data_IF_055919364804
#
_entry.id   IF_055919364804
#
_cell.length_a   1.000
_cell.length_b   1.000
_cell.length_c   1.000
_cell.angle_alpha   90.00
_cell.angle_beta   90.00
_cell.angle_gamma   90.00
#
_symmetry.space_group_name_H-M   'P 1'
#
loop_
_entity.id
_entity.type
_entity.pdbx_description
1 polymer ?
#
# COMPACT_ATOMS: atom_id res chain seq x y z
N UNK A 1 11.86 -63.96 -37.83
CA UNK A 1 12.35 -62.53 -38.18
C UNK A 1 11.45 -62.03 -38.20
N UNK A 2 10.51 -60.85 -37.21
CA UNK A 2 9.91 -60.05 -37.40
C UNK A 2 10.30 -58.59 -38.49
N UNK A 3 9.21 -57.94 -38.78
CA UNK A 3 9.62 -56.66 -39.44
C UNK A 3 10.02 -55.22 -38.83
N UNK A 4 11.13 -54.51 -38.62
CA UNK A 4 11.43 -53.22 -37.91
C UNK A 4 10.06 -52.60 -38.06
N UNK A 5 9.96 -51.89 -36.62
CA UNK A 5 8.88 -50.62 -36.31
C UNK A 5 8.63 -50.15 -37.10
N UNK A 6 8.10 -49.09 -36.97
CA UNK A 6 8.04 -47.57 -38.18
C UNK A 6 8.77 -46.79 -37.00
N UNK A 7 9.25 -45.65 -37.55
CA UNK A 7 9.76 -44.48 -37.03
C UNK A 7 8.41 -44.02 -36.18
N UNK A 8 8.64 -43.28 -35.01
CA UNK A 8 7.82 -41.96 -34.69
C UNK A 8 7.96 -40.77 -34.68
N UNK A 9 6.72 -40.70 -34.74
CA UNK A 9 6.26 -38.97 -35.60
C UNK A 9 7.22 -37.98 -34.50
N UNK A 10 7.29 -36.90 -35.50
CA UNK A 10 8.24 -35.36 -34.88
C UNK A 10 7.49 -34.71 -34.40
N UNK A 11 7.40 -34.94 -32.99
CA UNK A 11 6.84 -33.68 -32.13
C UNK A 11 6.82 -32.34 -32.47
N UNK A 12 5.34 -32.33 -32.14
CA UNK A 12 5.28 -30.70 -32.77
C UNK A 12 5.61 -29.18 -31.75
N UNK A 13 5.65 -28.19 -32.51
CA UNK A 13 6.64 -27.25 -31.97
C UNK A 13 6.50 -26.04 -31.41
N UNK A 14 6.56 -25.72 -30.45
CA UNK A 14 6.30 -24.79 -29.32
C UNK A 14 5.69 -23.30 -29.61
N UNK A 15 4.40 -23.38 -29.09
CA UNK A 15 3.98 -21.89 -29.55
C UNK A 15 4.52 -21.02 -29.40
N UNK A 16 4.54 -19.76 -29.52
CA UNK A 16 4.77 -18.52 -29.48
C UNK A 16 4.44 -18.00 -28.55
N UNK A 17 5.42 -17.31 -27.37
CA UNK A 17 5.00 -16.84 -26.17
C UNK A 17 5.50 -15.34 -26.38
N UNK A 18 3.36 -15.14 -25.52
CA UNK A 18 3.22 -13.86 -25.80
C UNK A 18 3.86 -12.60 -25.83
N UNK A 19 3.65 -11.06 -26.20
CA UNK A 19 3.78 -10.20 -26.24
C UNK A 19 3.92 -9.45 -25.09
N UNK A 20 4.99 -9.15 -24.23
CA UNK A 20 5.25 -8.43 -22.77
C UNK A 20 4.32 -7.65 -23.26
N UNK A 21 4.04 -6.89 -21.14
CA UNK A 21 2.64 -5.84 -20.96
C UNK A 21 3.80 -4.39 -21.43
N UNK A 22 2.99 -3.65 -22.11
CA UNK A 22 3.01 -2.15 -22.65
C UNK A 22 3.53 -1.67 -21.12
N UNK A 23 5.25 -1.00 -21.12
CA UNK A 23 5.55 -0.17 -20.28
C UNK A 23 4.86 1.16 -19.68
N UNK A 24 5.09 1.52 -18.57
CA UNK A 24 4.35 2.42 -18.03
C UNK A 24 4.40 3.83 -18.53
N UNK A 25 3.24 4.38 -18.51
CA UNK A 25 3.56 5.90 -19.15
C UNK A 25 4.68 6.86 -18.49
N UNK A 26 5.21 7.82 -19.30
CA UNK A 26 5.84 8.34 -19.02
C UNK A 26 5.64 9.39 -17.69
N UNK A 27 6.67 10.26 -17.24
CA UNK A 27 6.02 11.12 -15.99
C UNK A 27 5.95 12.48 -16.73
N UNK A 28 5.00 13.57 -16.29
CA UNK A 28 4.60 14.55 -16.96
C UNK A 28 5.35 16.00 -16.84
N UNK A 29 6.25 16.47 -17.57
CA UNK A 29 7.36 17.35 -17.42
C UNK A 29 6.65 18.41 -16.65
N UNK A 30 7.54 19.00 -15.85
CA UNK A 30 7.45 19.67 -14.86
C UNK A 30 6.91 20.94 -15.63
N UNK A 31 5.91 21.97 -14.62
CA UNK A 31 5.38 23.69 -15.51
C UNK A 31 6.80 24.42 -15.43
N UNK A 32 7.07 25.09 -16.55
CA UNK A 32 8.06 26.34 -16.35
C UNK A 32 7.89 27.25 -15.24
N UNK A 33 8.65 27.82 -14.85
CA UNK A 33 8.54 29.33 -13.53
C UNK A 33 8.73 30.18 -14.52
N UNK A 34 7.53 30.83 -14.02
CA UNK A 34 6.76 32.25 -14.58
C UNK A 34 8.06 33.09 -14.33
N UNK A 35 7.94 34.05 -15.23
CA UNK A 35 8.81 35.11 -15.88
C UNK A 35 8.67 36.01 -14.20
N UNK A 36 9.67 36.83 -13.62
CA UNK A 36 9.22 38.46 -13.03
C UNK A 36 8.90 38.83 -13.69
N UNK A 37 7.96 39.91 -12.69
CA UNK A 37 7.02 40.91 -13.04
C UNK A 37 7.71 42.23 -13.29
N UNK A 38 7.79 42.71 -14.93
CA UNK A 38 8.27 43.75 -15.28
C UNK A 38 8.32 44.88 -14.40
N UNK A 39 9.70 46.02 -14.34
CA UNK A 39 9.95 46.99 -13.27
C UNK A 39 8.87 47.91 -13.93
N UNK A 40 7.73 48.53 -12.35
CA UNK A 40 6.74 49.82 -12.72
C UNK A 40 7.51 50.81 -13.44
N UNK A 41 6.76 51.73 -14.43
CA UNK A 41 7.17 52.61 -15.25
C UNK A 41 7.46 54.13 -14.45
N UNK A 42 8.56 54.87 -14.02
CA UNK A 42 8.63 56.21 -13.65
C UNK A 42 7.10 56.91 -14.05
N UNK A 43 7.08 57.55 -12.69
CA UNK A 43 6.04 58.68 -12.83
C UNK A 43 6.82 60.07 -13.73
N UNK A 44 5.79 59.97 -14.40
CA UNK A 44 5.90 61.52 -15.52
C UNK A 44 6.35 62.64 -14.85
N UNK A 45 6.82 64.16 -15.06
CA UNK A 45 7.29 65.10 -14.22
C UNK A 45 5.73 66.22 -14.35
N UNK A 46 5.67 66.54 -13.18
CA UNK A 46 3.99 67.56 -13.21
C UNK A 46 4.05 68.50 -14.12
N UNK A 47 3.05 68.86 -14.88
CA UNK A 47 3.28 70.22 -15.44
C UNK A 47 2.80 71.21 -14.63
N UNK A 48 2.72 72.34 -15.23
CA UNK A 48 3.03 73.52 -14.28
C UNK A 48 1.01 73.90 -13.95
N UNK A 49 0.69 74.64 -13.35
CA UNK A 49 -0.53 74.81 -12.49
C UNK A 49 -1.23 75.58 -13.74
N UNK A 50 -2.53 75.07 -13.70
CA UNK A 50 -3.52 75.71 -14.51
C UNK A 50 -4.86 76.18 -14.23
N UNK A 51 -5.31 77.96 -13.98
CA UNK A 51 -6.48 78.50 -13.41
C UNK A 51 -7.70 77.86 -13.51
N UNK A 52 -8.13 77.99 -12.38
CA UNK A 52 -9.66 77.13 -12.45
C UNK A 52 -10.61 77.52 -13.30
N UNK A 53 -11.73 76.32 -13.41
CA UNK A 53 -12.79 76.72 -14.39
C UNK A 53 -13.60 75.10 -14.14
N UNK A 54 -15.06 75.59 -14.01
CA UNK A 54 -16.17 75.08 -13.72
C UNK A 54 -16.38 73.65 -14.11
N UNK A 55 -16.81 72.62 -13.34
CA UNK A 55 -16.92 71.35 -13.38
C UNK A 55 -18.32 70.58 -14.47
N UNK A 56 -17.44 70.45 -15.20
CA UNK A 56 -18.28 69.40 -16.08
C UNK A 56 -18.91 67.86 -16.28
N UNK A 57 -19.41 67.49 -16.80
CA UNK A 57 -20.48 66.26 -16.11
C UNK A 57 -19.06 65.09 -16.90
N UNK A 58 -18.60 64.09 -15.96
CA UNK A 58 -17.58 62.99 -16.40
C UNK A 58 -17.75 62.09 -17.59
N UNK A 59 -16.79 62.20 -18.51
CA UNK A 59 -16.71 61.29 -19.43
C UNK A 59 -16.85 59.58 -19.23
N UNK A 60 -17.27 58.84 -19.69
CA UNK A 60 -17.55 57.45 -19.98
C UNK A 60 -15.79 57.05 -19.79
N UNK A 61 -16.00 55.83 -18.84
CA UNK A 61 -14.68 54.98 -19.25
C UNK A 61 -13.76 54.92 -20.41
N UNK A 62 -13.06 55.00 -20.92
CA UNK A 62 -12.57 53.84 -21.93
C UNK A 62 -12.24 52.72 -22.31
N UNK A 63 -12.24 51.76 -23.68
CA UNK A 63 -12.25 50.95 -23.38
C UNK A 63 -11.05 50.01 -22.83
N UNK A 64 -11.27 48.95 -22.28
CA UNK A 64 -10.13 48.05 -21.38
C UNK A 64 -9.39 47.48 -22.87
N UNK A 65 -8.17 47.46 -22.93
CA UNK A 65 -7.52 46.72 -23.76
C UNK A 65 -7.40 44.98 -23.75
N UNK A 66 -7.55 45.01 -24.83
CA UNK A 66 -6.94 43.38 -25.33
C UNK A 66 -5.78 42.66 -24.75
N UNK A 67 -6.71 41.06 -24.30
CA UNK A 67 -5.44 40.37 -23.27
C UNK A 67 -4.49 40.02 -24.41
N UNK A 68 -3.79 39.97 -23.99
CA UNK A 68 -2.45 39.43 -24.68
C UNK A 68 -2.58 37.93 -24.94
N UNK A 69 -1.57 37.71 -26.47
CA UNK A 69 -2.15 36.16 -26.95
C UNK A 69 -1.31 35.19 -26.05
N UNK A 70 -1.76 34.11 -25.75
CA UNK A 70 -0.87 33.13 -25.12
C UNK A 70 0.38 32.69 -25.93
N UNK A 71 1.30 32.22 -24.88
CA UNK A 71 2.46 31.60 -25.86
C UNK A 71 1.82 30.62 -26.56
N UNK A 72 3.07 30.29 -27.66
CA UNK A 72 3.35 28.95 -28.37
C UNK A 72 3.39 27.76 -27.51
N UNK A 73 2.86 26.62 -27.74
CA UNK A 73 3.66 24.96 -27.16
C UNK A 73 4.56 24.94 -27.62
N UNK A 74 5.65 24.85 -26.57
CA UNK A 74 6.78 24.28 -26.93
C UNK A 74 6.91 22.47 -27.64
N UNK A 75 7.83 21.99 -29.12
CA UNK A 75 7.90 21.49 -29.47
C UNK A 75 7.94 19.89 -28.46
N UNK A 76 7.15 18.73 -29.26
CA UNK A 76 7.11 17.68 -28.24
C UNK A 76 8.21 16.87 -28.56
N UNK A 77 8.87 16.44 -27.11
CA UNK A 77 10.18 15.97 -27.04
C UNK A 77 10.28 14.11 -27.35
N UNK A 78 11.33 13.75 -28.51
CA UNK A 78 11.38 13.01 -29.06
C UNK A 78 11.35 11.67 -28.50
N UNK A 79 10.42 10.32 -29.16
CA UNK A 79 10.18 9.42 -28.43
C UNK A 79 11.47 8.50 -28.11
N UNK A 80 10.89 7.79 -26.73
CA UNK A 80 12.33 6.89 -26.32
C UNK A 80 12.82 5.63 -27.04
N UNK A 81 13.24 4.73 -27.24
CA UNK A 81 13.74 3.99 -28.04
C UNK A 81 13.24 2.89 -27.32
N UNK A 82 12.34 1.67 -28.26
CA UNK A 82 12.31 0.41 -27.70
C UNK A 82 13.84 -0.38 -27.03
N UNK A 83 13.47 -0.91 -25.79
CA UNK A 83 14.11 -1.61 -25.01
C UNK A 83 14.43 -2.95 -25.95
N UNK A 84 16.19 -3.54 -25.94
CA UNK A 84 16.23 -4.88 -26.56
C UNK A 84 15.66 -6.44 -25.96
N UNK A 85 15.48 -6.65 -26.80
CA UNK A 85 14.73 -8.27 -26.25
C UNK A 85 15.27 -8.89 -24.95
N UNK A 86 14.82 -9.29 -24.05
CA UNK A 86 15.31 -10.17 -23.26
C UNK A 86 16.07 -11.42 -23.82
N UNK A 87 16.79 -12.15 -22.91
CA UNK A 87 17.24 -13.62 -23.78
C UNK A 87 16.66 -14.47 -23.96
N UNK A 88 16.63 -15.91 -24.83
CA UNK A 88 15.93 -16.98 -24.27
C UNK A 88 15.73 -17.11 -22.62
N UNK A 89 14.82 -18.33 -22.49
CA UNK A 89 14.96 -19.00 -21.01
C UNK A 89 15.29 -19.99 -21.00
N UNK A 90 15.74 -20.65 -20.40
CA UNK A 90 16.77 -22.49 -20.21
C UNK A 90 15.80 -23.11 -20.58
N UNK A 91 16.34 -24.57 -21.20
CA UNK A 91 14.72 -25.35 -21.58
C UNK A 91 14.74 -25.69 -19.98
N UNK A 92 13.26 -26.14 -20.35
CA UNK A 92 12.42 -26.88 -18.75
C UNK A 92 12.67 -28.52 -18.66
N UNK A 93 12.80 -29.42 -17.75
CA UNK A 93 13.12 -30.65 -17.32
C UNK A 93 11.98 -31.26 -18.37
N UNK A 94 12.52 -32.46 -18.88
CA UNK A 94 11.81 -33.30 -20.06
C UNK A 94 10.68 -34.38 -19.15
N UNK A 95 9.64 -34.41 -19.22
CA UNK A 95 8.56 -35.33 -18.80
C UNK A 95 7.97 -35.63 -19.79
N UNK A 96 8.27 -36.87 -20.79
CA UNK A 96 7.66 -37.29 -21.59
C UNK A 96 5.93 -37.76 -21.11
N UNK A 97 5.09 -37.49 -21.60
CA UNK A 97 3.23 -37.90 -21.27
C UNK A 97 3.12 -38.21 -22.82
N UNK A 98 2.81 -39.60 -23.02
CA UNK A 98 2.49 -40.52 -23.96
C UNK A 98 0.91 -40.56 -24.04
N UNK A 99 -0.02 -39.53 -24.48
CA UNK A 99 -1.38 -39.54 -24.17
C UNK A 99 -2.19 -40.60 -24.94
N UNK A 100 -1.58 -41.21 -25.90
CA UNK A 100 -1.67 -42.13 -26.62
C UNK A 100 -1.60 -43.51 -26.20
N UNK A 101 -0.49 -43.98 -25.86
CA UNK A 101 -0.28 -45.16 -24.56
C UNK A 101 -0.89 -45.37 -23.64
N UNK A 102 -1.55 -44.35 -23.03
CA UNK A 102 -1.68 -44.58 -21.81
C UNK A 102 -3.41 -44.72 -22.01
N UNK A 103 -4.20 -44.46 -22.78
CA UNK A 103 -5.49 -44.51 -23.26
C UNK A 103 -5.12 -46.39 -23.60
N UNK A 104 -4.90 -46.26 -24.83
CA UNK A 104 -4.87 -47.65 -25.12
C UNK A 104 -4.64 -48.93 -23.64
N UNK A 105 -4.04 -48.67 -23.13
CA UNK A 105 -3.48 -49.28 -21.82
C UNK A 105 -4.75 -49.19 -21.21
N UNK A 106 -5.12 -48.24 -20.80
CA UNK A 106 -6.98 -47.99 -19.89
C UNK A 106 -7.43 -48.66 -20.93
N UNK A 107 -7.78 -49.19 -22.05
CA UNK A 107 -8.68 -49.87 -22.48
C UNK A 107 -8.46 -51.05 -22.46
N UNK A 108 -7.12 -51.82 -22.75
CA UNK A 108 -6.80 -52.97 -22.35
C UNK A 108 -6.69 -53.63 -20.89
N UNK A 109 -6.37 -52.43 -20.34
CA UNK A 109 -6.65 -52.86 -18.61
C UNK A 109 -8.20 -53.08 -18.08
N UNK A 110 -9.26 -52.58 -18.93
CA UNK A 110 -10.74 -52.45 -18.73
C UNK A 110 -11.18 -53.63 -19.38
N UNK A 111 -10.53 -53.44 -20.81
CA UNK A 111 -10.92 -55.23 -21.11
C UNK A 111 -10.65 -56.48 -20.53
N UNK A 112 -9.19 -56.69 -19.66
CA UNK A 112 -9.18 -57.60 -18.81
C UNK A 112 -9.64 -57.75 -17.43
N UNK A 113 -10.20 -56.65 -17.42
CA UNK A 113 -11.03 -56.88 -15.61
C UNK A 113 -12.54 -57.47 -16.12
N UNK A 114 -12.96 -57.63 -17.45
CA UNK A 114 -14.04 -58.29 -17.76
C UNK A 114 -13.91 -59.76 -17.82
N UNK A 115 -13.12 -60.40 -17.35
CA UNK A 115 -12.57 -61.67 -17.20
C UNK A 115 -12.67 -62.27 -15.69
N UNK A 116 -12.53 -61.50 -14.93
CA UNK A 116 -12.20 -61.83 -13.70
C UNK A 116 -13.58 -61.26 -12.86
N UNK A 117 -14.73 -61.10 -13.40
CA UNK A 117 -15.56 -60.57 -12.69
C UNK A 117 -16.88 -61.92 -11.96
N UNK A 118 -16.27 -62.74 -11.10
CA UNK A 118 -17.08 -63.62 -10.35
C UNK A 118 -16.67 -63.61 -9.29
N UNK A 119 -16.33 -62.21 -8.10
CA UNK A 119 -16.72 -62.83 -6.43
C UNK A 119 -16.27 -61.39 -6.07
N UNK A 120 -16.32 -60.32 -6.62
CA UNK A 120 -16.03 -58.98 -5.60
C UNK A 120 -16.91 -57.73 -6.38
N UNK A 121 -17.85 -57.67 -6.44
CA UNK A 121 -18.72 -56.92 -6.30
C UNK A 121 -19.46 -55.50 -5.14
N UNK A 122 -18.84 -56.25 -4.04
CA UNK A 122 -18.94 -55.56 -2.72
C UNK A 122 -17.75 -54.83 -2.18
N UNK A 123 -16.98 -55.44 -2.94
CA UNK A 123 -15.47 -54.38 -1.90
C UNK A 123 -15.53 -52.96 -3.26
N UNK A 124 -15.77 -53.24 -4.05
CA UNK A 124 -15.63 -51.99 -5.38
C UNK A 124 -16.72 -51.01 -4.60
N UNK A 125 -17.79 -51.45 -4.51
CA UNK A 125 -18.50 -50.60 -4.09
C UNK A 125 -18.37 -49.27 -2.79
N UNK A 126 -17.33 -50.12 -1.75
CA UNK A 126 -16.90 -49.67 0.02
C UNK A 126 -16.37 -48.92 -0.60
N UNK A 127 -15.09 -48.94 -1.81
CA UNK A 127 -14.50 -47.95 -2.16
C UNK A 127 -14.63 -46.63 -2.77
N UNK A 128 -16.21 -46.96 -3.52
CA UNK A 128 -16.49 -45.43 -4.01
C UNK A 128 -17.09 -44.86 -3.20
N UNK A 129 -17.95 -45.75 -2.47
CA UNK A 129 -18.66 -44.82 -1.31
C UNK A 129 -17.42 -44.34 -0.58
N UNK A 130 -15.98 -44.66 -0.20
CA UNK A 130 -15.35 -44.16 0.87
C UNK A 130 -14.42 -42.64 0.48
N UNK A 131 -14.20 -43.12 -1.28
CA UNK A 131 -13.67 -41.87 -2.07
C UNK A 131 -14.70 -40.61 -1.56
N UNK A 132 -16.28 -40.97 -2.17
CA UNK A 132 -17.25 -39.85 -1.92
C UNK A 132 -17.42 -39.48 -0.78
N UNK A 133 -17.38 -40.34 0.44
CA UNK A 133 -17.19 -39.51 1.59
C UNK A 133 -16.07 -38.79 1.66
N UNK A 134 -14.80 -39.36 1.68
CA UNK A 134 -13.65 -38.32 1.05
C UNK A 134 -13.72 -37.08 0.71
N UNK A 135 -14.18 -36.84 -0.30
CA UNK A 135 -15.00 -35.74 -0.86
C UNK A 135 -15.57 -35.02 -0.19
N UNK A 136 -16.96 -35.43 -0.06
CA UNK A 136 -17.98 -34.51 0.66
C UNK A 136 -17.59 -33.70 2.30
N UNK A 137 -16.54 -34.96 2.82
CA UNK A 137 -15.70 -34.43 3.73
C UNK A 137 -14.50 -32.97 3.89
N UNK A 138 -14.14 -33.34 2.97
CA UNK A 138 -13.11 -32.04 2.04
C UNK A 138 -13.52 -30.83 2.10
N UNK A 139 -14.67 -31.06 1.04
CA UNK A 139 -15.71 -29.94 0.38
C UNK A 139 -16.33 -29.28 2.00
N UNK A 140 -17.00 -29.98 2.34
CA UNK A 140 -17.48 -29.38 3.97
C UNK A 140 -16.48 -28.77 4.74
N UNK A 141 -15.28 -29.64 4.67
CA UNK A 141 -13.96 -28.98 5.76
C UNK A 141 -13.41 -27.44 4.74
N UNK A 142 -13.57 -27.63 3.65
CA UNK A 142 -12.98 -26.20 2.91
C UNK A 142 -14.03 -25.15 2.99
N UNK A 143 -15.38 -25.78 3.03
CA UNK A 143 -16.32 -24.79 3.17
C UNK A 143 -16.89 -23.79 4.64
N UNK A 144 -16.26 -24.85 5.77
CA UNK A 144 -16.12 -24.71 6.83
C UNK A 144 -14.96 -23.30 7.38
N UNK A 145 -13.92 -23.70 6.61
CA UNK A 145 -12.83 -22.71 6.30
C UNK A 145 -12.86 -21.51 5.96
N UNK A 146 -13.67 -21.35 4.77
CA UNK A 146 -14.43 -20.05 4.12
C UNK A 146 -14.82 -19.26 5.26
N UNK A 147 -16.13 -19.85 5.68
CA UNK A 147 -16.65 -19.61 6.55
C UNK A 147 -15.91 -19.09 8.24
N UNK A 148 -15.27 -19.59 8.61
CA UNK A 148 -14.44 -19.65 9.79
C UNK A 148 -13.07 -19.89 9.68
N UNK A 149 -12.55 -18.43 8.79
CA UNK A 149 -10.67 -18.14 8.80
C UNK A 149 -10.20 -18.34 9.88
N UNK A 150 -8.87 -19.36 10.09
CA UNK A 150 -8.24 -19.29 10.97
C UNK A 150 -7.01 -18.17 11.18
N UNK A 151 -6.79 -17.34 10.19
CA UNK A 151 -6.25 -16.46 10.68
C UNK A 151 -4.41 -16.78 10.24
N UNK A 152 -4.45 -17.88 9.58
CA UNK A 152 -2.99 -18.72 9.33
C UNK A 152 -2.28 -18.22 7.49
N UNK A 153 -1.21 -17.76 7.20
CA UNK A 153 -0.88 -18.09 5.79
C UNK A 153 -1.72 -18.50 4.80
N UNK A 154 -1.87 -19.77 4.89
CA UNK A 154 -2.79 -20.60 3.86
C UNK A 154 -4.31 -20.11 3.93
N UNK A 155 -4.75 -19.45 4.80
CA UNK A 155 -6.15 -19.23 5.42
C UNK A 155 -6.38 -18.09 6.50
N UNK A 156 -5.99 -16.83 5.60
CA UNK A 156 -6.46 -15.77 6.57
C UNK A 156 -7.61 -15.12 6.32
N UNK A 157 -7.63 -14.62 7.06
CA UNK A 157 -8.97 -13.65 7.64
C UNK A 157 -9.17 -12.68 7.30
N UNK A 158 -10.11 -12.05 6.55
CA UNK A 158 -10.26 -10.57 5.95
C UNK A 158 -9.40 -9.34 6.98
N UNK A 159 -10.10 -9.13 8.21
CA UNK A 159 -9.73 -8.36 9.22
C UNK A 159 -9.27 -8.70 10.28
N UNK A 160 -8.80 -8.33 11.72
CA UNK A 160 -8.84 -9.16 13.33
C UNK A 160 -10.09 -9.05 13.70
N UNK A 161 -10.68 -8.28 13.20
CA UNK A 161 -12.30 -8.30 14.32
C UNK A 161 -13.22 -9.17 13.66
N UNK A 162 -12.80 -9.72 12.20
CA UNK A 162 -14.14 -11.13 12.12
C UNK A 162 -13.12 -12.21 12.46
N UNK A 163 -11.95 -12.37 12.83
CA UNK A 163 -11.49 -13.41 13.32
C UNK A 163 -11.94 -13.88 14.79
N UNK A 164 -12.24 -12.57 15.64
CA UNK A 164 -13.02 -12.11 16.71
C UNK A 164 -14.54 -12.56 17.05
N UNK A 165 -15.04 -12.63 15.94
CA UNK A 165 -16.65 -12.66 15.74
C UNK A 165 -17.01 -14.07 14.86
N UNK A 166 -15.96 -15.08 15.07
CA UNK A 166 -16.10 -16.21 14.38
C UNK A 166 -16.40 -17.49 15.70
N UNK A 167 -16.61 -16.90 16.86
CA UNK A 167 -17.18 -17.83 17.91
C UNK A 167 -16.15 -19.16 18.27
N UNK A 168 -14.76 -18.66 18.25
CA UNK A 168 -13.59 -19.39 18.43
C UNK A 168 -12.91 -18.82 19.27
N UNK A 169 -11.86 -19.60 20.06
CA UNK A 169 -11.11 -18.91 21.03
C UNK A 169 -10.08 -18.34 20.62
N UNK A 170 -9.57 -17.40 20.66
CA UNK A 170 -8.47 -16.50 19.95
C UNK A 170 -7.81 -15.73 21.11
N UNK A 171 -6.93 -15.58 20.82
CA UNK A 171 -5.87 -15.41 21.68
C UNK A 171 -4.65 -13.90 20.90
N UNK A 172 -4.29 -12.95 21.91
CA UNK A 172 -3.44 -11.91 21.09
C UNK A 172 -2.21 -12.31 20.59
N UNK A 173 -1.95 -11.94 19.37
CA UNK A 173 -1.03 -12.50 18.59
C UNK A 173 -0.65 -12.08 17.22
N UNK A 174 0.31 -12.92 16.38
CA UNK A 174 0.29 -12.39 15.31
C UNK A 174 -0.70 -13.73 14.37
N UNK A 175 -1.65 -12.62 13.45
CA UNK A 175 -1.96 -13.77 12.22
C UNK A 175 -1.58 -13.02 11.07
N UNK A 176 -2.47 -13.72 10.05
CA UNK A 176 -1.84 -13.30 9.01
C UNK A 176 -3.64 -12.78 8.51
N UNK A 177 -3.63 -11.51 7.64
CA UNK A 177 -5.34 -11.31 7.09
C UNK A 177 -4.88 -10.81 5.74
N UNK A 178 -6.18 -10.81 4.69
CA UNK A 178 -5.62 -10.68 3.31
C UNK A 178 -7.33 -9.57 3.04
N UNK A 179 -7.03 -8.44 3.96
CA UNK A 179 -7.95 -7.42 3.61
C UNK A 179 -8.95 -7.48 2.13
N UNK A 180 -8.36 -7.10 1.07
CA UNK A 180 -8.95 -7.04 -0.38
C UNK A 180 -9.92 -8.45 -0.66
N UNK A 181 -9.42 -9.37 -0.05
CA UNK A 181 -10.06 -10.82 -0.88
C UNK A 181 -9.65 -10.95 -2.16
N UNK A 182 -8.78 -12.08 -2.19
CA UNK A 182 -8.00 -12.76 -3.31
C UNK A 182 -7.14 -13.79 -3.48
N UNK A 183 -6.31 -13.56 -3.86
CA UNK A 183 -5.06 -14.51 -4.16
C UNK A 183 -4.38 -14.62 -2.83
N UNK A 184 -4.35 -15.29 -1.81
CA UNK A 184 -3.85 -15.11 -0.43
C UNK A 184 -2.01 -15.10 -0.42
N UNK A 185 -1.84 -14.91 -1.47
CA UNK A 185 -0.17 -14.88 -1.21
C UNK A 185 0.07 -13.64 -0.72
N UNK A 186 -0.71 -12.35 -1.34
CA UNK A 186 -0.16 -10.79 -0.81
C UNK A 186 -1.30 -10.81 0.73
N UNK A 187 -1.40 -11.86 1.02
CA UNK A 187 -1.85 -11.74 2.57
C UNK A 187 -0.53 -11.34 3.67
N UNK A 188 -0.80 -10.11 4.64
CA UNK A 188 0.31 -9.57 5.68
C UNK A 188 -0.24 -10.02 6.66
N UNK A 189 0.80 -10.31 7.33
CA UNK A 189 1.18 -10.31 9.14
C UNK A 189 0.95 -9.84 9.90
N UNK A 190 -0.27 -9.30 10.55
CA UNK A 190 -0.50 -8.61 11.74
C UNK A 190 -0.27 -8.93 12.96
N UNK A 191 -0.20 -8.23 13.76
CA UNK A 191 -1.24 -8.17 15.19
C UNK A 191 -2.35 -7.93 15.83
N UNK A 192 -2.81 -9.40 15.92
CA UNK A 192 -3.99 -8.84 16.42
C UNK A 192 -4.30 -8.60 17.91
N UNK A 193 -5.24 -7.70 18.10
CA UNK A 193 -5.94 -7.45 19.68
C UNK A 193 -6.86 -7.33 19.72
N UNK A 194 -7.38 -8.83 20.19
CA UNK A 194 -8.68 -8.91 20.82
C UNK A 194 -9.02 -8.71 22.08
N UNK A 195 -8.40 -8.26 23.06
CA UNK A 195 -8.49 -7.67 24.49
C UNK A 195 -8.90 -6.25 23.82
N UNK A 196 -8.96 -5.61 22.47
CA UNK A 196 -9.32 -4.15 21.90
C UNK A 196 -10.46 -4.40 21.15
N UNK A 197 -11.18 -5.68 20.96
CA UNK A 197 -11.92 -5.39 20.32
C UNK A 197 -12.11 -6.52 18.68
N UNK A 198 -10.66 -6.83 18.81
CA UNK A 198 -9.93 -7.35 17.49
C UNK A 198 -9.79 -6.00 16.53
N UNK A 199 -8.37 -5.18 17.26
CA UNK A 199 -7.89 -4.09 16.14
C UNK A 199 -6.76 -5.39 15.31
N UNK A 200 -6.61 -4.54 14.18
CA UNK A 200 -5.31 -4.96 13.25
C UNK A 200 -4.47 -4.36 13.75
N UNK A 201 -2.94 -4.32 14.06
CA UNK A 201 -1.83 -3.76 14.55
C UNK A 201 -0.94 -3.90 13.42
N UNK A 202 -0.84 -2.95 12.72
CA UNK A 202 0.93 -3.19 11.89
C UNK A 202 1.62 -2.92 12.49
N UNK A 203 2.93 -3.35 12.19
CA UNK A 203 4.47 -3.36 12.79
C UNK A 203 5.19 -2.63 11.69
N UNK A 204 5.71 -1.57 11.80
CA UNK A 204 7.10 -0.73 11.12
C UNK A 204 8.00 -1.88 10.45
N UNK A 205 8.30 -1.84 9.46
CA UNK A 205 9.68 -2.38 8.79
C UNK A 205 10.97 -2.23 9.66
N UNK A 206 10.94 -1.09 10.45
CA UNK A 206 11.98 -0.82 11.50
C UNK A 206 11.48 0.00 12.44
N UNK A 207 11.32 0.07 13.57
CA UNK A 207 11.44 0.51 14.61
C UNK A 207 12.17 2.01 14.77
N UNK A 208 12.66 1.98 13.60
CA UNK A 208 13.69 3.71 13.58
C UNK A 208 13.14 3.86 12.34
N UNK A 209 12.20 3.62 11.68
CA UNK A 209 11.75 4.06 10.18
C UNK A 209 9.87 4.23 10.06
N UNK A 210 9.57 5.20 9.88
CA UNK A 210 7.76 4.91 9.78
C UNK A 210 7.49 4.56 8.63
N UNK A 211 8.18 3.58 8.09
CA UNK A 211 7.48 2.43 6.90
C UNK A 211 7.35 1.42 7.22
N UNK A 212 6.22 0.49 6.64
CA UNK A 212 5.03 -0.45 6.91
C UNK A 212 4.80 -1.46 6.14
N UNK A 213 5.81 -2.51 6.34
CA UNK A 213 5.47 -3.80 4.80
C UNK A 213 4.11 -3.97 4.54
N UNK A 214 3.46 -3.09 3.85
CA UNK A 214 1.80 -3.06 3.32
C UNK A 214 2.34 -2.55 1.91
N UNK A 215 0.99 -3.38 1.01
CA UNK A 215 1.14 -2.88 0.23
C UNK A 215 -0.07 -1.96 -0.10
N UNK A 216 -0.29 -0.51 -1.10
CA UNK A 216 -0.93 0.31 -0.83
C UNK A 216 -2.49 0.01 -1.18
N UNK A 217 -2.81 -1.42 -2.24
CA UNK A 217 -4.31 -1.48 -2.52
C UNK A 217 -4.81 -2.21 -0.79
N UNK A 218 -3.64 -3.08 -0.06
CA UNK A 218 -3.99 -3.79 0.84
C UNK A 218 -4.61 -2.77 2.41
N UNK A 219 -3.57 -1.36 2.13
CA UNK A 219 -3.78 -0.40 3.12
C UNK A 219 -5.20 0.47 2.69
N UNK A 220 -5.21 0.33 1.74
CA UNK A 220 -6.66 1.01 1.30
C UNK A 220 -7.96 0.48 1.75
N UNK A 221 -7.96 -0.98 1.37
CA UNK A 221 -8.66 -2.02 1.72
C UNK A 221 -8.99 -1.70 3.57
N UNK A 222 -7.77 -1.96 4.28
CA UNK A 222 -7.70 -1.54 5.53
C UNK A 222 -8.35 -0.49 6.68
N UNK A 223 -7.94 0.92 5.48
CA UNK A 223 -8.94 2.16 5.82
C UNK A 223 -10.11 1.70 5.67
N UNK A 224 -11.04 1.53 4.39
CA UNK A 224 -12.24 1.07 4.40
C UNK A 224 -13.13 0.67 5.29
N UNK A 225 -12.23 -0.49 5.87
CA UNK A 225 -12.91 -2.00 6.86
C UNK A 225 -12.67 -1.29 8.19
N UNK A 226 -12.46 -0.16 8.97
CA UNK A 226 -11.82 0.25 9.64
C UNK A 226 -12.43 2.03 9.99
N UNK A 227 -12.99 2.16 11.36
CA UNK A 227 -13.77 3.13 11.58
C UNK A 227 -12.82 3.82 12.35
N UNK A 228 -11.75 3.36 13.23
CA UNK A 228 -11.15 4.19 13.87
C UNK A 228 -9.19 3.42 13.74
N UNK A 229 -8.50 4.59 13.80
CA UNK A 229 -6.80 4.00 13.36
C UNK A 229 -6.32 5.16 14.89
N UNK A 230 -5.32 4.58 14.95
CA UNK A 230 -4.40 4.73 16.22
C UNK A 230 -2.95 5.14 15.92
N UNK A 231 -2.05 5.36 16.20
CA UNK A 231 -0.42 5.47 16.30
C UNK A 231 -0.14 5.65 17.20
N UNK A 232 1.67 5.32 17.52
CA UNK A 232 1.75 5.98 18.70
C UNK A 232 3.48 5.89 17.98
N UNK A 233 4.00 7.17 18.63
CA UNK A 233 5.23 7.80 18.10
C UNK A 233 6.19 7.82 19.39
N UNK A 234 7.08 7.39 19.66
CA UNK A 234 7.82 8.23 20.71
C UNK A 234 9.36 8.78 20.50
N UNK A 235 9.38 10.29 20.79
CA UNK A 235 10.63 11.05 20.24
C UNK A 235 11.38 10.84 21.41
N UNK A 236 12.80 10.26 21.25
CA UNK A 236 13.79 10.56 22.11
C UNK A 236 14.92 11.51 21.78
N UNK A 237 15.63 12.17 22.71
CA UNK A 237 15.77 13.74 22.79
C UNK A 237 17.15 13.93 23.57
N UNK A 238 18.00 14.40 23.19
CA UNK A 238 19.15 14.89 23.90
C UNK A 238 19.31 16.45 23.96
N UNK A 239 19.42 17.50 25.31
CA UNK A 239 19.23 18.51 25.30
C UNK A 239 18.14 19.40 23.89
N UNK A 240 17.40 19.23 23.56
CA UNK A 240 16.64 19.21 22.71
C UNK A 240 14.98 19.27 22.52
N UNK A 241 14.58 20.70 23.17
CA UNK A 241 12.86 20.93 23.15
C UNK A 241 11.98 19.87 21.89
N UNK A 242 10.97 18.98 21.89
CA UNK A 242 10.53 18.80 20.75
C UNK A 242 9.01 19.21 20.50
N UNK A 243 8.37 19.65 21.59
CA UNK A 243 6.90 19.83 21.65
C UNK A 243 7.12 20.82 22.53
N UNK A 244 5.72 21.54 22.41
CA UNK A 244 5.11 22.91 22.86
C UNK A 244 4.38 22.85 24.13
N UNK A 245 4.15 23.68 25.32
CA UNK A 245 2.96 23.75 26.04
C UNK A 245 3.23 25.34 26.29
N UNK A 246 1.26 25.47 26.37
CA UNK A 246 1.26 27.28 25.73
C UNK A 246 2.12 28.44 27.30
N UNK A 247 3.61 28.72 26.55
CA UNK A 247 4.25 29.64 27.33
C UNK A 247 4.29 31.00 26.25
N UNK A 248 3.64 32.45 26.62
CA UNK A 248 3.61 33.27 25.48
C UNK A 248 4.85 33.92 25.03
N UNK A 249 6.03 33.69 25.48
CA UNK A 249 7.16 34.30 24.47
C UNK A 249 8.28 33.49 23.98
N UNK A 250 8.56 32.54 23.49
CA UNK A 250 9.45 31.46 23.32
C UNK A 250 9.07 30.68 21.71
N UNK A 251 9.41 31.77 20.83
CA UNK A 251 9.72 30.95 19.55
C UNK A 251 10.26 29.74 18.63
N UNK A 252 9.74 28.64 20.62
CA UNK A 252 10.56 26.83 19.78
C UNK A 252 10.29 26.24 19.12
N UNK A 253 10.90 25.36 17.95
CA UNK A 253 10.34 24.62 17.50
C UNK A 253 9.51 23.26 17.64
N UNK A 254 8.02 23.19 17.32
CA UNK A 254 7.26 21.86 17.51
C UNK A 254 7.44 20.77 16.38
N UNK A 255 7.80 19.65 16.61
CA UNK A 255 7.91 18.98 15.13
C UNK A 255 6.31 18.89 14.71
N UNK A 256 6.57 18.55 13.46
CA UNK A 256 5.40 18.41 12.51
C UNK A 256 5.44 16.95 11.81
N UNK A 257 4.52 16.29 11.65
CA UNK A 257 4.10 14.52 11.33
C UNK A 257 3.19 14.89 10.30
N UNK A 258 3.74 13.98 9.49
CA UNK A 258 2.55 14.20 8.17
C UNK A 258 2.11 12.74 8.07
N UNK A 259 0.76 12.69 7.79
CA UNK A 259 -0.03 11.52 7.66
C UNK A 259 0.16 10.79 6.37
N UNK A 260 -0.84 9.75 6.24
CA UNK A 260 -0.89 8.86 5.12
C UNK A 260 -1.37 9.88 3.84
N UNK A 261 -2.47 10.48 3.92
CA UNK A 261 -3.49 11.29 3.55
C UNK A 261 -2.38 12.37 2.97
N UNK A 262 -1.09 12.52 3.61
CA UNK A 262 -0.54 14.25 3.44
C UNK A 262 -1.05 15.29 4.22
N UNK A 263 -2.08 15.26 5.16
CA UNK A 263 -2.47 15.93 6.03
C UNK A 263 -1.36 16.00 7.44
N UNK A 264 -1.58 16.82 7.79
CA UNK A 264 -0.43 17.70 8.46
C UNK A 264 -0.64 17.76 10.25
N UNK A 265 0.37 17.03 10.84
CA UNK A 265 -0.61 17.18 12.44
C UNK A 265 1.21 18.04 13.27
N UNK A 266 0.32 19.35 13.92
CA UNK A 266 1.28 20.04 14.36
C UNK A 266 0.77 20.81 15.80
N UNK A 267 1.42 21.62 16.55
CA UNK A 267 0.71 21.99 18.08
C UNK A 267 0.18 23.14 17.38
N UNK A 268 -1.31 23.05 18.24
CA UNK A 268 -2.34 24.48 18.23
C UNK A 268 -2.69 24.28 16.62
N UNK A 269 -2.78 23.08 16.00
CA UNK A 269 -4.24 22.91 15.35
C UNK A 269 -4.60 22.24 15.53
N UNK A 270 -6.34 22.30 14.63
CA UNK A 270 -7.38 20.94 15.01
C UNK A 270 -7.17 19.46 14.35
N UNK A 271 -5.90 19.13 13.98
CA UNK A 271 -4.96 17.76 14.26
C UNK A 271 -3.57 17.88 14.76
N UNK A 272 -3.91 18.37 16.20
CA UNK A 272 -3.00 18.13 17.24
C UNK A 272 -2.68 16.85 18.40
N UNK A 273 -1.37 15.96 17.64
CA UNK A 273 -1.56 14.68 18.57
C UNK A 273 -1.47 15.21 20.33
N UNK A 274 -1.87 14.09 20.80
CA UNK A 274 -2.33 14.15 21.95
C UNK A 274 -0.48 13.88 22.36
N UNK A 275 -0.01 14.50 23.92
CA UNK A 275 0.92 14.01 24.40
C UNK A 275 0.77 13.37 25.38
N UNK A 276 1.56 12.16 25.21
CA UNK A 276 1.18 11.14 26.78
C UNK A 276 2.02 11.69 27.47
N UNK A 277 3.25 12.13 27.24
CA UNK A 277 4.57 12.15 28.22
C UNK A 277 5.73 13.42 27.83
N UNK A 278 5.69 14.38 28.00
CA UNK A 278 7.04 14.96 27.45
C UNK A 278 8.03 14.99 28.64
N UNK A 279 9.38 14.66 28.23
CA UNK A 279 10.45 14.81 28.89
C UNK A 279 11.29 15.45 28.57
N UNK A 280 11.34 15.74 27.30
CA UNK A 280 12.40 16.78 26.42
C UNK A 280 12.24 17.95 26.74
N UNK A 281 11.30 18.39 27.20
CA UNK A 281 11.71 19.65 27.87
C UNK A 281 12.66 19.66 29.06
N UNK A 282 13.89 18.44 29.72
CA UNK A 282 14.49 18.78 30.35
C UNK A 282 15.76 18.74 29.49
N UNK A 283 16.81 19.76 30.13
CA UNK A 283 18.18 19.99 29.45
C UNK A 283 19.15 19.69 30.02
N UNK A 284 19.66 18.78 31.00
CA UNK A 284 20.25 17.77 31.83
C UNK A 284 21.42 17.41 31.17
N UNK A 285 21.58 17.40 29.91
CA UNK A 285 22.87 16.24 29.10
C UNK A 285 22.56 14.77 29.33
N UNK A 286 21.02 14.71 29.55
CA UNK A 286 20.98 13.05 29.88
C UNK A 286 19.91 13.19 28.38
N UNK A 287 19.34 11.60 27.81
CA UNK A 287 18.06 11.17 27.23
C UNK A 287 17.32 11.28 27.96
N UNK A 288 16.04 11.66 27.03
CA UNK A 288 14.67 12.06 27.40
C UNK A 288 14.06 11.72 26.81
N UNK A 289 12.83 11.04 26.42
CA UNK A 289 11.51 10.99 25.48
C UNK A 289 10.47 11.59 25.90
N UNK A 290 9.80 11.67 24.76
CA UNK A 290 8.11 12.31 24.25
C UNK A 290 7.52 11.12 23.51
N UNK A 291 6.39 10.87 24.02
CA UNK A 291 5.58 10.41 23.52
C UNK A 291 4.45 10.91 22.55
N UNK A 292 4.12 10.23 21.90
CA UNK A 292 3.07 11.81 20.74
C UNK A 292 1.85 10.12 20.73
N UNK A 293 0.33 10.46 20.76
CA UNK A 293 -0.55 9.61 20.02
C UNK A 293 -1.26 9.91 19.54
N UNK A 294 -1.38 9.46 18.15
CA UNK A 294 -2.46 9.87 17.48
C UNK A 294 -3.57 9.04 17.47
N UNK A 295 -5.11 9.47 17.46
CA UNK A 295 -6.28 8.93 17.58
C UNK A 295 -7.03 9.54 16.36
N UNK A 296 -7.78 9.31 15.04
CA UNK A 296 -8.50 9.88 14.21
C UNK A 296 -9.81 8.89 14.03
N UNK A 297 -10.89 8.99 13.83
CA UNK A 297 -12.09 8.22 12.90
C UNK A 297 -11.80 8.56 11.29
N UNK A 298 -11.05 9.38 10.62
CA UNK A 298 -10.75 9.66 9.30
C UNK A 298 -9.14 8.58 9.64
N UNK A 299 -9.20 7.07 8.88
CA UNK A 299 -8.57 5.94 9.18
C UNK A 299 -7.07 6.20 8.08
N UNK A 300 -7.68 7.13 6.97
CA UNK A 300 -6.86 7.70 5.87
C UNK A 300 -5.78 8.66 6.23
N UNK A 301 -5.72 9.37 7.30
CA UNK A 301 -4.54 10.19 8.03
C UNK A 301 -3.61 9.20 8.58
N UNK A 302 -3.97 8.38 9.05
CA UNK A 302 -2.99 7.11 9.92
C UNK A 302 -2.33 5.96 8.69
N UNK A 303 -1.53 5.69 8.86
CA UNK A 303 -0.13 5.76 9.52
C UNK A 303 1.14 7.40 9.17
N UNK A 304 1.36 7.79 10.38
CA UNK A 304 2.24 8.89 10.38
C UNK A 304 3.59 8.78 9.50
N UNK A 305 3.59 8.76 8.20
CA UNK A 305 4.94 8.47 7.21
C UNK A 305 6.11 9.50 7.44
N UNK A 306 5.93 10.69 8.06
CA UNK A 306 6.86 11.34 8.13
C UNK A 306 7.03 12.44 9.15
N UNK A 307 8.02 12.32 9.75
CA UNK A 307 8.39 13.55 10.48
C UNK A 307 9.42 14.65 10.53
N UNK A 308 8.84 15.87 10.16
CA UNK A 308 9.77 17.16 9.29
C UNK A 308 10.55 17.57 10.89
N UNK A 309 12.20 17.62 10.96
CA UNK A 309 12.39 18.69 11.66
C UNK A 309 12.21 20.18 11.64
N UNK A 310 12.12 20.39 12.51
CA UNK A 310 12.38 22.06 12.33
C UNK A 310 14.31 22.13 12.82
N UNK A 311 14.82 23.13 11.98
CA UNK A 311 16.46 23.07 12.67
C UNK A 311 17.32 22.13 12.30
N UNK A 312 18.39 22.60 12.39
CA UNK A 312 19.99 22.42 12.20
C UNK A 312 19.81 22.12 13.90
N UNK A 313 20.61 21.02 13.93
CA UNK A 313 20.85 20.64 15.42
C UNK A 313 21.94 21.30 15.98
N UNK A 314 22.42 22.04 17.05
CA UNK A 314 23.61 22.52 17.22
C UNK A 314 24.57 21.27 17.46
N UNK A 315 25.86 21.56 18.02
CA UNK A 315 26.67 20.74 18.66
C UNK A 315 26.26 20.36 19.98
N UNK A 316 26.11 18.87 19.91
CA UNK A 316 25.37 18.57 21.26
C UNK A 316 24.12 17.87 21.24
N UNK A 317 23.39 18.22 20.72
CA UNK A 317 21.99 18.11 20.07
C UNK A 317 21.76 17.30 19.16
N UNK A 318 20.77 15.78 19.99
CA UNK A 318 20.67 14.55 18.87
C UNK A 318 19.51 14.49 19.41
N UNK A 319 18.56 13.27 18.70
CA UNK A 319 16.94 12.81 18.81
C UNK A 319 16.85 11.62 17.41
N UNK A 320 16.42 11.00 18.35
CA UNK A 320 16.13 9.66 17.45
C UNK A 320 14.11 9.97 17.62
N UNK A 321 13.76 9.04 16.13
CA UNK A 321 12.42 8.49 16.43
C UNK A 321 12.01 7.39 16.19
N UNK A 322 11.30 6.69 17.51
CA UNK A 322 10.84 5.15 17.30
C UNK A 322 9.34 5.09 17.08
N UNK A 323 9.10 4.63 15.76
CA UNK A 323 7.89 4.36 15.39
C UNK A 323 6.78 3.23 15.65
N UNK A 324 6.02 3.09 16.65
CA UNK A 324 5.17 2.07 17.29
C UNK A 324 4.23 1.42 16.46
N UNK A 325 3.53 0.80 16.62
CA UNK A 325 2.48 -0.24 16.31
C UNK A 325 1.28 0.82 15.45
N UNK A 326 1.34 0.75 14.41
CA UNK A 326 -0.51 1.65 13.61
C UNK A 326 -1.31 0.64 13.80
N UNK A 327 -2.71 1.04 14.45
CA UNK A 327 -3.73 0.32 14.87
C UNK A 327 -4.83 0.51 14.30
N UNK A 328 -5.67 0.00 13.94
CA UNK A 328 -6.99 -0.21 13.21
C UNK A 328 -8.36 -1.11 13.52
N UNK A 329 -9.30 -0.25 13.49
CA UNK A 329 -10.60 -0.79 14.20
C UNK A 329 -11.52 -0.75 13.33
#
# INVERSE_FOLDING_TARGET
KGLAGEFGDQGLMGFQGFPGPKGPEGDRGLIGILGPKGPIGEIGNTGPVGYEGIVGPAGKPGYRGEKGSRGEIGPQGPRGHPGLPGPPGAPGPRKQIDMSATIQALLESNAALEMENYQNTEVTFLDHSAKIFKTLHYLSNLLHNIKNPLGTRDNPARICRDLLNCERKVSNGKYWIDPNIGCPSDAIEVFCNFTAGGQTCLSPVSVTKLEFSIGKVQMNFLHLLSSEATHTITVHCLNTPVWKTNELYDQKPSLIFKGWNGDIFEANTLLEPKVIMDGCMIQDGNWHKTQFFFHTQDTNQLPVVQVHPFSHLNQGQQRYIESGLVCFL
#
